data_IF_958919308728
#
_entry.id   IF_958919308728
#
_cell.length_a   1.000
_cell.length_b   1.000
_cell.length_c   1.000
_cell.angle_alpha   90.00
_cell.angle_beta   90.00
_cell.angle_gamma   90.00
#
_symmetry.space_group_name_H-M   'P 1'
#
loop_
_entity.id
_entity.type
_entity.pdbx_description
1 polymer ?
#
# COMPACT_ATOMS: atom_id res chain seq x y z
N UNK A 1 -0.44 36.31 10.93
CA UNK A 1 0.05 35.09 10.86
C UNK A 1 1.55 34.91 10.88
N UNK A 2 1.83 34.42 11.95
CA UNK A 2 2.96 33.42 12.77
C UNK A 2 3.11 32.52 11.60
N UNK A 3 4.52 32.31 10.74
CA UNK A 3 5.40 31.68 9.80
C UNK A 3 5.72 30.41 11.37
N UNK A 4 5.47 29.43 11.69
CA UNK A 4 5.76 28.77 12.27
C UNK A 4 7.34 28.13 11.74
N UNK A 5 8.80 28.80 12.00
CA UNK A 5 10.12 27.95 11.93
C UNK A 5 10.35 26.75 11.88
N UNK A 6 9.21 25.78 11.09
CA UNK A 6 10.06 24.05 11.10
C UNK A 6 11.42 23.37 11.08
N UNK A 7 12.02 23.39 12.05
CA UNK A 7 13.55 23.19 11.85
C UNK A 7 13.36 21.49 11.33
N UNK A 8 13.71 21.17 10.15
CA UNK A 8 14.05 20.06 10.62
C UNK A 8 15.27 19.17 10.41
N UNK A 9 15.54 18.37 11.15
CA UNK A 9 16.62 17.49 11.61
C UNK A 9 16.68 16.28 11.53
N UNK A 10 17.64 15.57 11.07
CA UNK A 10 17.97 14.25 11.07
C UNK A 10 18.51 13.56 12.54
N UNK A 11 17.08 13.34 13.17
CA UNK A 11 16.51 12.31 14.36
C UNK A 11 17.23 11.17 14.51
N UNK A 12 17.08 10.24 13.79
CA UNK A 12 17.87 8.79 13.91
C UNK A 12 17.53 8.87 12.01
N UNK A 13 18.55 7.23 12.16
CA UNK A 13 19.00 6.75 10.93
C UNK A 13 18.36 5.07 11.23
N UNK A 14 17.75 4.71 10.18
CA UNK A 14 17.82 2.89 10.36
C UNK A 14 19.03 2.26 9.88
N UNK A 15 19.85 1.36 10.08
CA UNK A 15 20.92 0.39 9.13
C UNK A 15 20.41 -0.03 8.16
N UNK A 16 21.33 0.27 7.45
CA UNK A 16 20.22 -0.02 5.60
C UNK A 16 21.32 -1.31 5.27
N UNK A 17 20.92 -2.50 5.54
CA UNK A 17 21.39 -3.65 4.68
C UNK A 17 21.20 -4.35 4.17
N UNK A 18 21.54 -3.64 2.71
CA UNK A 18 21.02 -4.13 1.35
C UNK A 18 19.58 -3.76 0.97
N UNK A 19 18.43 -3.53 2.24
CA UNK A 19 16.91 -3.19 1.96
C UNK A 19 16.77 -1.91 1.15
N UNK A 20 15.56 -1.86 0.42
CA UNK A 20 15.33 -0.69 -0.02
C UNK A 20 13.61 -0.26 0.40
N UNK A 21 13.16 0.50 1.29
CA UNK A 21 12.08 0.58 2.07
C UNK A 21 11.23 1.82 0.56
N UNK A 22 10.54 1.50 0.30
CA UNK A 22 9.89 1.89 -0.30
C UNK A 22 8.51 3.88 0.26
N UNK A 23 8.04 2.96 1.11
CA UNK A 23 7.22 3.64 1.77
C UNK A 23 7.37 3.51 3.63
N UNK A 24 6.86 4.43 4.33
CA UNK A 24 6.73 3.84 5.95
C UNK A 24 5.54 4.45 6.09
N UNK A 25 4.90 4.00 7.43
CA UNK A 25 3.82 4.39 8.13
C UNK A 25 3.88 4.07 9.83
N UNK A 26 3.03 5.24 10.51
CA UNK A 26 3.86 5.10 12.17
C UNK A 26 2.03 4.50 12.63
N UNK A 27 2.12 3.89 13.71
CA UNK A 27 0.90 3.42 13.89
C UNK A 27 0.62 4.66 14.96
N UNK A 28 -0.75 4.28 15.95
CA UNK A 28 -1.12 5.46 16.53
C UNK A 28 -0.74 6.17 17.54
N UNK A 29 -0.50 5.24 18.61
CA UNK A 29 0.63 6.09 19.35
C UNK A 29 1.93 6.50 18.82
N UNK A 30 2.33 5.99 17.73
CA UNK A 30 3.38 6.44 17.40
C UNK A 30 4.85 6.36 18.04
N UNK A 31 4.58 4.71 18.23
CA UNK A 31 5.99 4.30 18.72
C UNK A 31 6.54 2.95 18.37
N UNK A 32 5.89 2.62 17.13
CA UNK A 32 6.55 1.70 15.88
C UNK A 32 6.36 2.46 14.82
N UNK A 33 7.34 2.59 13.86
CA UNK A 33 7.00 2.45 12.35
C UNK A 33 6.89 1.04 11.65
N UNK A 34 6.16 1.28 10.68
CA UNK A 34 6.25 0.17 9.85
C UNK A 34 7.05 0.32 8.70
N UNK A 35 7.54 -0.30 7.56
CA UNK A 35 8.31 -0.03 6.45
C UNK A 35 8.30 -1.05 5.41
N UNK A 36 8.31 -1.02 4.19
CA UNK A 36 8.05 -1.80 3.15
C UNK A 36 9.37 -2.29 2.55
N UNK A 37 9.62 -3.17 2.21
CA UNK A 37 11.25 -3.62 1.53
C UNK A 37 10.51 -4.17 0.59
N UNK A 38 10.44 -3.78 -0.92
CA UNK A 38 10.26 -4.01 -1.87
C UNK A 38 10.49 -5.42 -2.87
N UNK A 39 11.69 -5.04 -2.57
CA UNK A 39 12.46 -6.01 -3.26
C UNK A 39 12.35 -7.45 -2.65
N UNK A 40 12.40 -7.59 -1.32
CA UNK A 40 12.52 -8.86 0.21
C UNK A 40 11.25 -9.10 0.10
N UNK A 41 10.27 -8.20 -0.66
CA UNK A 41 8.99 -8.80 -0.08
C UNK A 41 8.61 -9.07 1.12
N UNK A 42 9.33 -8.02 1.89
CA UNK A 42 8.78 -7.67 3.52
C UNK A 42 7.86 -6.51 4.17
N UNK A 43 8.08 -6.57 5.16
CA UNK A 43 7.05 -5.83 6.36
C UNK A 43 7.89 -5.30 7.19
N UNK A 44 8.35 -4.38 7.66
CA UNK A 44 9.38 -4.47 8.69
C UNK A 44 8.79 -3.89 9.66
N UNK A 45 9.08 -3.74 11.04
CA UNK A 45 9.00 -2.82 12.32
C UNK A 45 9.96 -2.32 12.74
N UNK A 46 9.85 -1.03 13.34
CA UNK A 46 10.93 -0.52 13.98
C UNK A 46 10.45 0.33 14.89
N UNK A 47 11.38 -0.33 15.87
CA UNK A 47 10.16 0.71 17.19
C UNK A 47 11.09 2.47 17.31
N UNK A 48 10.13 3.49 17.17
CA UNK A 48 10.51 4.50 17.16
C UNK A 48 11.14 5.54 18.60
N UNK A 49 10.55 4.74 19.56
CA UNK A 49 10.32 5.64 21.03
C UNK A 49 11.77 5.13 22.03
N UNK A 50 12.18 4.54 21.78
CA UNK A 50 12.99 3.63 22.59
C UNK A 50 14.60 3.87 22.66
N UNK A 51 15.24 4.50 21.68
CA UNK A 51 16.96 5.09 21.54
C UNK A 51 17.02 5.39 20.44
N UNK A 52 18.49 6.06 20.31
CA UNK A 52 19.05 6.76 19.54
C UNK A 52 20.02 6.16 18.14
N UNK A 53 19.37 4.79 18.46
CA UNK A 53 19.44 4.09 17.17
C UNK A 53 18.88 3.24 16.64
N UNK A 54 18.11 3.37 15.99
CA UNK A 54 16.85 2.71 15.14
C UNK A 54 17.34 1.42 14.40
N UNK A 55 16.54 0.45 15.23
CA UNK A 55 16.86 -0.68 14.12
C UNK A 55 15.54 -1.79 13.75
N UNK A 56 15.63 -2.49 12.45
CA UNK A 56 14.32 -3.36 12.43
C UNK A 56 13.98 -4.38 13.47
N UNK A 57 13.22 -4.24 14.19
CA UNK A 57 12.75 -5.59 15.48
C UNK A 57 12.08 -6.75 14.85
N UNK A 58 10.91 -6.93 13.54
CA UNK A 58 10.15 -7.56 13.55
C UNK A 58 10.81 -7.32 12.09
N UNK A 59 9.89 -8.88 10.98
CA UNK A 59 10.31 -8.80 9.96
C UNK A 59 9.47 -9.62 9.53
N UNK A 60 7.96 -9.46 8.89
CA UNK A 60 6.99 -10.38 8.27
C UNK A 60 7.55 -10.44 6.14
N UNK A 61 8.12 -11.78 6.31
CA UNK A 61 7.62 -12.08 4.73
C UNK A 61 6.53 -12.56 3.98
N UNK A 62 6.46 -11.68 3.04
CA UNK A 62 4.99 -12.45 2.29
C UNK A 62 5.65 -13.52 1.19
N UNK A 63 4.53 -14.36 1.04
CA UNK A 63 5.48 -15.42 -0.04
C UNK A 63 4.07 -15.36 -1.42
N UNK A 64 3.63 -14.13 -1.72
CA UNK A 64 2.14 -14.28 -2.83
C UNK A 64 3.23 -14.33 -4.17
N UNK A 65 2.56 -15.30 -4.64
CA UNK A 65 2.98 -15.36 -6.75
C UNK A 65 1.53 -15.40 -7.54
N UNK A 66 1.83 -14.94 -9.01
CA UNK A 66 0.75 -14.68 -9.32
C UNK A 66 0.93 -15.07 -10.90
N UNK A 67 0.56 -14.84 -11.96
CA UNK A 67 0.50 -15.11 -13.07
C UNK A 67 1.22 -14.10 -14.08
N UNK A 68 1.65 -13.02 -13.76
CA UNK A 68 2.56 -12.63 -14.50
C UNK A 68 4.41 -13.12 -14.64
N UNK A 69 4.69 -13.59 -15.63
CA UNK A 69 6.16 -14.15 -15.28
C UNK A 69 7.31 -13.48 -14.87
N UNK A 70 6.99 -12.13 -15.33
CA UNK A 70 7.96 -11.10 -14.65
C UNK A 70 7.91 -10.26 -13.71
N UNK A 71 7.09 -10.17 -12.93
CA UNK A 71 6.42 -9.30 -12.13
C UNK A 71 5.93 -10.03 -11.20
N UNK A 72 5.10 -10.96 -11.12
CA UNK A 72 4.66 -11.69 -9.96
C UNK A 72 5.12 -13.37 -9.54
N UNK A 73 6.57 -13.56 -9.53
CA UNK A 73 7.74 -14.12 -9.64
C UNK A 73 7.56 -14.83 -8.13
N UNK A 74 7.16 -13.36 -7.03
CA UNK A 74 7.48 -13.49 -5.88
C UNK A 74 6.81 -12.09 -5.08
N UNK A 75 6.63 -12.09 -3.82
CA UNK A 75 5.74 -10.91 -3.34
C UNK A 75 6.46 -9.48 -3.32
N UNK A 76 5.62 -8.63 -4.05
CA UNK A 76 6.16 -7.03 -3.82
C UNK A 76 5.20 -6.21 -3.13
N UNK A 77 5.56 -5.96 -2.34
CA UNK A 77 4.72 -5.09 -1.13
C UNK A 77 4.81 -3.83 -1.88
N UNK A 78 4.06 -2.76 -2.40
CA UNK A 78 3.99 -1.46 -2.92
C UNK A 78 3.16 -0.43 -2.54
N UNK A 79 2.34 -0.82 -1.19
CA UNK A 79 1.94 0.61 -0.62
C UNK A 79 1.42 -0.39 0.45
N UNK A 80 1.40 0.65 2.05
CA UNK A 80 0.90 0.17 3.02
C UNK A 80 -0.09 1.60 3.38
N UNK A 81 -0.95 1.63 4.24
CA UNK A 81 -2.30 2.06 5.11
C UNK A 81 -2.54 1.67 6.05
N UNK A 82 -3.13 2.35 7.36
CA UNK A 82 -3.81 2.35 8.20
C UNK A 82 -5.66 2.13 7.83
N UNK A 83 -6.51 0.94 8.26
CA UNK A 83 -7.30 1.24 7.92
C UNK A 83 -7.95 2.55 8.65
N UNK A 84 -9.26 3.29 8.20
CA UNK A 84 -9.77 4.54 8.53
C UNK A 84 -10.09 4.76 10.20
N UNK A 85 -10.16 3.48 10.67
CA UNK A 85 -10.57 3.21 12.47
C UNK A 85 -9.19 2.98 13.16
N UNK A 86 -8.14 2.73 12.39
CA UNK A 86 -6.78 2.44 12.53
C UNK A 86 -6.55 1.49 13.37
N UNK A 87 -7.10 0.17 13.08
CA UNK A 87 -7.48 -0.96 13.88
C UNK A 87 -6.49 -2.25 13.29
N UNK A 88 -6.42 -1.84 11.73
CA UNK A 88 -5.65 -2.83 10.70
C UNK A 88 -4.80 -1.86 10.29
N UNK A 89 -3.18 -2.57 9.96
CA UNK A 89 -2.25 -2.19 8.42
C UNK A 89 -2.62 -2.95 7.38
N UNK A 90 -3.14 -2.51 6.33
CA UNK A 90 -3.35 -3.03 5.03
C UNK A 90 -2.30 -2.56 4.23
N UNK A 91 -1.74 -3.72 3.35
CA UNK A 91 -0.64 -4.00 2.52
C UNK A 91 -1.10 -4.13 1.25
N UNK A 92 -0.78 -3.52 0.13
CA UNK A 92 -0.94 -3.95 -0.86
C UNK A 92 0.19 -5.19 -1.61
N UNK A 93 0.01 -6.29 -2.16
CA UNK A 93 1.02 -6.93 -2.76
C UNK A 93 0.98 -7.19 -4.37
N UNK A 94 1.85 -6.48 -4.83
CA UNK A 94 1.63 -6.23 -6.05
C UNK A 94 1.92 -8.26 -6.95
N UNK A 95 3.00 -9.06 -6.60
CA UNK A 95 3.48 -9.82 -7.03
C UNK A 95 2.33 -11.03 -6.36
N UNK A 96 1.63 -10.86 -5.64
CA UNK A 96 0.87 -12.10 -4.94
C UNK A 96 -0.75 -11.66 -5.58
N UNK A 97 -1.35 -10.61 -5.96
CA UNK A 97 -2.32 -9.93 -6.18
C UNK A 97 -2.91 -9.95 -4.99
N UNK A 98 -2.71 -9.48 -3.82
CA UNK A 98 -3.40 -9.28 -2.89
C UNK A 98 -3.28 -8.20 -1.86
N UNK A 99 -4.41 -8.29 -1.02
CA UNK A 99 -4.16 -6.80 -0.36
C UNK A 99 -4.61 -7.89 0.66
N UNK A 100 -3.57 -7.53 1.93
CA UNK A 100 -3.27 -8.13 3.55
C UNK A 100 -4.06 -7.18 4.18
N UNK A 101 -4.03 -7.70 5.25
CA UNK A 101 -4.48 -6.85 6.24
C UNK A 101 -4.10 -7.30 7.62
N UNK A 102 -3.21 -6.48 8.42
CA UNK A 102 -2.51 -6.92 9.99
C UNK A 102 -2.68 -6.35 11.07
N UNK A 103 -3.24 -7.17 11.63
CA UNK A 103 -3.58 -6.62 13.24
C UNK A 103 -1.98 -6.50 14.17
N UNK A 104 -2.16 -4.64 14.50
CA UNK A 104 -0.96 -5.05 15.40
C UNK A 104 -0.74 -5.30 16.88
N UNK A 105 0.03 -6.80 17.12
CA UNK A 105 0.17 -7.39 18.62
C UNK A 105 1.32 -6.56 19.68
N UNK A 106 1.85 -7.50 20.15
CA UNK A 106 2.43 -6.49 21.23
C UNK A 106 4.41 -6.62 20.65
N UNK A 107 4.79 -5.48 21.13
CA UNK A 107 5.90 -4.65 20.30
C UNK A 107 5.78 -4.59 19.15
N UNK A 108 4.89 -3.96 18.77
CA UNK A 108 4.73 -3.96 17.06
C UNK A 108 4.62 -4.98 16.32
N UNK A 109 4.47 -6.27 16.80
CA UNK A 109 4.30 -7.64 15.83
C UNK A 109 3.14 -7.53 15.19
N UNK A 110 2.96 -7.78 13.53
CA UNK A 110 2.46 -7.79 12.70
C UNK A 110 1.83 -9.12 12.38
N UNK A 111 0.36 -9.52 12.85
CA UNK A 111 -0.08 -10.83 12.96
C UNK A 111 -1.00 -10.69 11.55
N UNK A 112 -1.37 -11.50 10.40
CA UNK A 112 -1.83 -11.53 9.11
C UNK A 112 -3.56 -11.55 10.17
N UNK A 113 -4.76 -10.93 9.23
CA UNK A 113 -5.88 -11.14 9.25
C UNK A 113 -6.23 -12.30 8.24
N UNK A 114 -6.42 -13.33 8.08
CA UNK A 114 -6.83 -14.00 7.00
C UNK A 114 -7.86 -14.30 6.89
N UNK A 115 -8.99 -13.73 7.73
CA UNK A 115 -10.69 -12.87 7.25
C UNK A 115 -10.80 -12.06 6.46
N UNK A 116 -9.78 -11.08 6.72
CA UNK A 116 -9.51 -9.83 6.22
C UNK A 116 -8.70 -9.96 4.76
N UNK A 117 -7.93 -10.88 4.64
CA UNK A 117 -7.46 -10.22 3.49
C UNK A 117 -7.90 -11.26 2.34
N UNK A 118 -7.74 -10.95 1.16
CA UNK A 118 -8.05 -11.38 0.03
C UNK A 118 -6.98 -11.01 -1.07
N UNK A 119 -7.69 -12.43 -2.30
CA UNK A 119 -6.73 -11.97 -3.41
C UNK A 119 -8.07 -11.35 -4.14
N UNK A 120 -7.03 -10.38 -5.28
CA UNK A 120 -7.87 -9.87 -6.72
C UNK A 120 -7.63 -10.84 -7.69
N UNK A 121 -8.24 -10.52 -8.89
CA UNK A 121 -7.98 -11.38 -10.12
C UNK A 121 -6.57 -11.58 -10.60
N UNK A 122 -6.29 -12.45 -11.07
CA UNK A 122 -5.02 -12.84 -11.13
C UNK A 122 -4.37 -12.04 -12.25
N UNK A 123 -2.98 -10.98 -12.41
CA UNK A 123 -2.92 -10.57 -13.05
C UNK A 123 -2.98 -8.37 -12.68
N UNK A 124 -3.57 -8.39 -11.73
CA UNK A 124 -3.88 -7.16 -11.34
C UNK A 124 -2.81 -6.29 -10.76
N UNK A 125 -2.21 -6.88 -10.29
CA UNK A 125 -0.83 -6.56 -9.61
C UNK A 125 -1.22 -4.90 -9.00
N UNK A 126 -1.79 -5.13 -7.28
CA UNK A 126 -2.04 -3.97 -6.66
C UNK A 126 -1.10 -2.94 -6.55
N UNK A 127 -1.07 -1.73 -6.84
CA UNK A 127 0.02 -0.82 -6.48
C UNK A 127 -0.40 0.31 -5.20
N UNK A 128 -1.17 0.92 -5.14
CA UNK A 128 -2.63 1.80 -3.89
C UNK A 128 -3.70 1.76 -3.93
N UNK A 129 -4.17 1.74 -2.49
CA UNK A 129 -5.48 1.94 -2.39
C UNK A 129 -5.65 3.10 -1.45
N UNK A 130 -6.41 3.48 -1.79
CA UNK A 130 -7.16 4.97 -1.03
C UNK A 130 -8.47 4.82 -0.48
N UNK A 131 -8.84 5.47 0.28
CA UNK A 131 -10.31 5.04 1.33
C UNK A 131 -10.55 6.64 0.93
N UNK A 132 -12.10 6.50 0.29
CA UNK A 132 -13.33 7.59 -0.44
C UNK A 132 -13.34 8.08 1.44
N UNK A 133 -13.50 9.37 1.12
CA UNK A 133 -13.82 10.06 2.59
C UNK A 133 -15.36 9.70 3.49
N UNK A 134 -16.31 9.15 3.16
CA UNK A 134 -17.27 8.79 4.08
C UNK A 134 -16.69 7.45 4.81
N UNK A 135 -15.47 6.85 3.79
CA UNK A 135 -15.55 5.80 4.74
C UNK A 135 -15.65 4.42 4.03
N UNK A 136 -16.91 4.15 3.37
CA UNK A 136 -17.64 3.59 2.46
C UNK A 136 -17.27 3.00 1.30
N UNK A 137 -16.15 3.36 0.74
CA UNK A 137 -15.89 2.71 -0.32
C UNK A 137 -14.18 2.99 -0.40
N UNK A 138 -13.51 1.97 -1.11
CA UNK A 138 -12.04 1.69 -0.99
C UNK A 138 -11.67 1.77 -2.78
N UNK A 139 -10.74 2.02 -3.16
CA UNK A 139 -10.06 2.26 -4.34
C UNK A 139 -8.92 1.53 -4.35
N UNK A 140 -8.66 0.59 -5.60
CA UNK A 140 -7.24 -0.26 -5.58
C UNK A 140 -6.72 0.27 -7.19
N UNK A 141 -5.89 0.67 -7.61
CA UNK A 141 -5.38 0.88 -8.30
C UNK A 141 -4.07 -0.31 -8.54
N UNK A 142 -4.52 -1.06 -10.03
CA UNK A 142 -3.26 -2.01 -10.25
C UNK A 142 -3.04 -1.95 -11.76
N UNK A 143 -1.75 -1.79 -11.45
CA UNK A 143 -0.46 -1.55 -12.09
C UNK A 143 -0.56 -2.25 -13.21
N UNK A 144 -0.59 -3.71 -13.45
CA UNK A 144 -0.48 -4.91 -14.44
C UNK A 144 -1.71 -4.80 -15.27
N UNK A 145 -3.00 -4.77 -14.37
CA UNK A 145 -3.82 -4.70 -15.64
C UNK A 145 -4.09 -3.04 -15.90
N UNK A 146 -3.98 -2.56 -15.54
CA UNK A 146 -4.61 -0.78 -15.40
C UNK A 146 -5.54 -0.83 -15.70
N UNK A 147 -6.31 -0.75 -14.43
CA UNK A 147 -7.54 -0.86 -13.60
C UNK A 147 -7.43 -0.28 -12.71
N UNK A 148 -8.72 0.41 -12.27
CA UNK A 148 -9.58 0.94 -10.80
C UNK A 148 -10.47 0.13 -10.61
N UNK A 149 -10.12 -0.71 -9.23
CA UNK A 149 -11.17 -1.41 -8.88
C UNK A 149 -11.58 -0.92 -7.58
N UNK A 150 -13.31 -0.58 -8.01
CA UNK A 150 -13.72 -0.11 -6.80
C UNK A 150 -14.34 -1.46 -5.91
N UNK A 151 -14.27 -0.91 -4.34
CA UNK A 151 -14.94 -1.70 -3.49
C UNK A 151 -15.79 -0.95 -2.56
N UNK A 152 -16.62 -1.38 -1.94
CA UNK A 152 -17.58 -1.38 -0.91
C UNK A 152 -16.96 -1.91 0.44
N UNK A 153 -16.78 -1.09 1.40
CA UNK A 153 -16.60 -1.19 2.67
C UNK A 153 -17.49 -1.20 3.91
N UNK A 154 -17.00 -2.81 4.57
CA UNK A 154 -17.70 -2.31 5.78
C UNK A 154 -18.00 -3.25 6.53
N UNK A 155 -17.33 -3.11 8.29
CA UNK A 155 -16.49 -3.55 8.82
C UNK A 155 -15.08 -4.16 8.59
N UNK A 156 -14.28 -3.21 7.64
CA UNK A 156 -13.16 -4.05 7.27
C UNK A 156 -13.07 -4.54 5.93
N UNK A 157 -14.39 -5.15 5.73
CA UNK A 157 -14.87 -6.41 4.44
C UNK A 157 -15.06 -5.77 3.47
N UNK A 158 -14.11 -6.17 2.24
CA UNK A 158 -14.19 -5.26 1.10
C UNK A 158 -15.13 -6.46 -0.42
N UNK A 159 -15.83 -5.65 -0.48
CA UNK A 159 -16.56 -6.49 -1.64
C UNK A 159 -16.84 -5.57 -2.90
N UNK A 160 -16.09 -6.25 -4.11
CA UNK A 160 -16.18 -5.55 -5.51
C UNK A 160 -17.55 -4.86 -5.94
N UNK A 161 -17.26 -3.68 -6.17
CA UNK A 161 -18.41 -3.19 -6.71
C UNK A 161 -18.42 -2.80 -8.56
N UNK A 162 -17.44 -2.47 -8.81
CA UNK A 162 -16.94 -2.34 -10.34
C UNK A 162 -15.32 -2.22 -10.30
N UNK A 163 -14.58 -2.42 -11.52
CA UNK A 163 -13.37 -1.98 -12.44
C UNK A 163 -13.65 -1.83 -13.49
N UNK A 164 -12.96 -0.55 -13.84
CA UNK A 164 -12.32 0.61 -15.00
C UNK A 164 -10.90 0.41 -15.07
N UNK A 165 -10.86 0.59 -16.93
CA UNK A 165 -9.12 1.14 -17.17
C UNK A 165 -9.39 2.28 -16.82
N UNK A 166 -7.94 2.55 -16.66
CA UNK A 166 -6.93 4.02 -16.65
C UNK A 166 -6.99 4.60 -17.33
N UNK A 167 -7.51 3.96 -18.78
CA UNK A 167 -6.97 4.70 -20.11
C UNK A 167 -7.66 3.97 -21.29
N UNK A 168 -8.15 4.85 -22.17
CA UNK A 168 -9.02 4.23 -23.41
C UNK A 168 -8.19 3.17 -24.45
N UNK A 169 -8.71 2.36 -24.83
CA UNK A 169 -7.75 1.00 -25.59
C UNK A 169 -8.46 1.99 -27.17
N UNK A 170 -9.26 2.34 -27.00
CA UNK A 170 -9.57 3.06 -28.65
C UNK A 170 -8.47 4.12 -29.09
N UNK A 171 -8.48 5.20 -28.13
CA UNK A 171 -7.07 5.79 -27.96
C UNK A 171 -5.66 5.62 -28.19
N UNK A 172 -5.31 4.31 -27.46
CA UNK A 172 -4.35 3.90 -27.16
C UNK A 172 -3.98 2.30 -27.26
N UNK A 173 -3.19 1.90 -28.05
CA UNK A 173 -2.68 0.62 -28.11
C UNK A 173 -1.37 -0.04 -27.86
N UNK A 174 -1.06 0.66 -27.12
CA UNK A 174 0.82 0.47 -26.24
C UNK A 174 0.40 0.45 -24.76
N UNK A 175 1.79 0.03 -24.36
CA UNK A 175 1.47 -0.57 -22.82
C UNK A 175 0.98 0.67 -22.27
N UNK A 176 0.14 0.98 -21.35
CA UNK A 176 -0.10 1.40 -20.24
C UNK A 176 0.46 1.21 -18.94
N UNK A 177 0.78 1.97 -17.88
CA UNK A 177 1.25 0.85 -16.63
C UNK A 177 0.96 2.19 -15.85
N UNK A 178 -0.15 2.52 -14.95
CA UNK A 178 -0.86 3.17 -13.98
C UNK A 178 0.67 3.49 -12.56
N UNK A 179 0.96 4.44 -12.48
CA UNK A 179 1.94 4.83 -11.27
C UNK A 179 1.44 5.53 -9.72
N UNK A 180 0.71 6.24 -10.07
CA UNK A 180 -0.29 6.69 -8.48
C UNK A 180 -1.26 6.64 -8.81
N UNK A 181 -2.12 7.53 -7.55
CA UNK A 181 -3.56 7.83 -8.21
C UNK A 181 -3.70 8.84 -6.45
N UNK A 182 -5.14 9.31 -7.16
CA UNK A 182 -5.69 10.97 -5.96
C UNK A 182 -6.66 10.76 -6.18
N UNK A 183 -7.64 10.57 -4.45
CA UNK A 183 -8.89 11.08 -4.84
C UNK A 183 -9.32 12.63 -4.28
N UNK A 184 -10.13 13.46 -4.71
CA UNK A 184 -9.79 14.34 -4.63
C UNK A 184 -10.81 14.83 -3.26
N UNK A 185 -10.64 16.11 -2.51
CA UNK A 185 -11.07 16.01 -1.12
C UNK A 185 -12.57 16.16 -1.15
N UNK A 186 -13.49 16.75 -2.35
CA UNK A 186 -15.13 16.07 -1.97
C UNK A 186 -15.33 14.96 -2.77
N UNK A 187 -14.21 14.20 -2.82
CA UNK A 187 -14.18 12.65 -3.13
C UNK A 187 -15.43 12.36 -4.54
N UNK A 188 -15.38 13.30 -5.17
CA UNK A 188 -16.41 13.46 -6.70
C UNK A 188 -15.04 12.73 -8.04
N UNK A 189 -13.72 12.78 -7.92
CA UNK A 189 -13.03 12.54 -8.68
C UNK A 189 -11.81 11.49 -8.23
N UNK A 190 -10.92 11.12 -9.08
CA UNK A 190 -9.92 10.12 -9.12
C UNK A 190 -9.15 10.35 -10.05
N UNK A 191 -8.16 10.49 -9.71
CA UNK A 191 -7.11 10.86 -10.78
C UNK A 191 -5.94 10.27 -10.67
N UNK A 192 -5.47 9.56 -11.98
CA UNK A 192 -4.10 8.63 -12.02
C UNK A 192 -3.46 9.41 -12.92
N UNK A 193 -2.05 9.25 -12.70
CA UNK A 193 -1.05 9.14 -13.50
C UNK A 193 -0.27 7.88 -14.15
N UNK A 194 -0.58 7.87 -15.80
CA UNK A 194 -0.67 6.83 -16.56
C UNK A 194 1.07 6.87 -16.99
N UNK A 195 1.87 5.91 -16.94
CA UNK A 195 3.28 6.12 -17.86
C UNK A 195 2.41 4.80 -19.24
N UNK A 196 2.73 5.61 -20.35
CA UNK A 196 2.60 5.13 -21.88
C UNK A 196 1.39 5.92 -22.61
N UNK A 197 0.03 5.79 -22.24
CA UNK A 197 -0.61 7.47 -22.37
C UNK A 197 -0.64 8.07 -22.37
N UNK A 198 0.42 8.80 -21.38
CA UNK A 198 0.85 9.99 -20.96
C UNK A 198 -0.83 11.03 -20.38
N UNK A 199 -1.99 10.51 -20.02
CA UNK A 199 -3.02 11.01 -19.62
C UNK A 199 -3.08 11.48 -18.21
#
# INVERSE_FOLDING_TARGET
YACMEVQLGLAARVGYEGRTYIQTVLNKERDYAYAIDYYNGEVVTVPIKTSKIIRVSKTVKLDGHSIDPVKQTESHPTFMTFTPDNTKLVVTDLGGDEVIFFTEGEKGELIKDEELSFKLTPGSGPLKLVYSKNRKFAYILNSISSTIACYSVKHNKFTLVDEVMTYSKDEYDGVNTPMDMVITENGRFIFVINKGDDT
#
